data_IF_862156440313
#
_entry.id   IF_862156440313
#
_cell.length_a   1.000
_cell.length_b   1.000
_cell.length_c   1.000
_cell.angle_alpha   90.00
_cell.angle_beta   90.00
_cell.angle_gamma   90.00
#
_symmetry.space_group_name_H-M   'P 1'
#
loop_
_entity.id
_entity.type
_entity.pdbx_description
1 polymer ?
#
# COMPACT_ATOMS: atom_id res chain seq x y z
N UNK A 1 -6.25 4.24 -18.74
CA UNK A 1 -5.45 3.90 -17.94
C UNK A 1 -5.85 3.57 -16.73
N UNK A 2 -5.27 2.69 -15.97
CA UNK A 2 -6.37 2.06 -15.02
C UNK A 2 -5.27 2.96 -13.73
N UNK A 3 -6.36 3.00 -12.80
CA UNK A 3 -6.22 3.64 -11.31
C UNK A 3 -5.10 3.25 -10.35
N UNK A 4 -3.73 3.26 -10.15
CA UNK A 4 -2.79 2.84 -9.37
C UNK A 4 -2.76 2.86 -8.13
N UNK A 5 -3.31 1.71 -7.36
CA UNK A 5 -3.41 1.64 -5.74
C UNK A 5 -2.23 1.11 -4.68
N UNK A 6 -1.63 1.67 -3.86
CA UNK A 6 -0.81 1.11 -3.09
C UNK A 6 -2.04 0.69 -1.66
N UNK A 7 -1.38 0.18 -0.87
CA UNK A 7 -2.06 -0.19 0.03
C UNK A 7 -1.49 -0.58 1.55
N UNK A 8 -1.32 -0.09 2.44
CA UNK A 8 -0.82 0.09 3.67
C UNK A 8 -1.38 -1.29 4.53
N UNK A 9 -0.80 -1.60 4.99
CA UNK A 9 -1.18 -2.88 6.62
C UNK A 9 -0.12 -2.69 7.53
N UNK A 10 -0.80 -3.95 8.67
CA UNK A 10 -0.10 -3.55 9.97
C UNK A 10 0.14 -5.03 10.20
N UNK A 11 -0.75 -6.16 9.74
CA UNK A 11 -1.70 -7.16 10.69
C UNK A 11 -1.79 -8.20 9.69
N UNK A 12 -3.17 -8.91 9.43
CA UNK A 12 -3.55 -10.49 8.65
C UNK A 12 -3.94 -9.59 7.65
N UNK A 13 -4.27 -8.48 7.45
CA UNK A 13 -4.50 -8.03 5.93
C UNK A 13 -5.82 -8.56 5.26
N UNK A 14 -6.83 -8.71 5.99
CA UNK A 14 -8.43 -8.67 5.67
C UNK A 14 -9.07 -8.12 4.54
N UNK A 15 -8.47 -7.15 4.33
CA UNK A 15 -8.99 -5.68 3.50
C UNK A 15 -8.04 -5.80 2.99
N UNK A 16 -7.02 -5.95 2.96
CA UNK A 16 -5.98 -5.98 1.34
C UNK A 16 -6.56 -7.09 0.85
N UNK A 17 -6.53 -8.05 1.32
CA UNK A 17 -7.19 -9.45 0.29
C UNK A 17 -8.27 -9.65 -0.85
N UNK A 18 -9.04 -9.07 0.68
CA UNK A 18 -10.70 -8.29 -0.34
C UNK A 18 -10.55 -7.24 -1.24
N UNK A 19 -9.88 -6.09 -1.23
CA UNK A 19 -9.83 -5.52 -1.87
C UNK A 19 -8.42 -6.02 -3.27
N UNK A 20 -7.54 -6.32 -3.12
CA UNK A 20 -6.75 -7.21 -4.04
C UNK A 20 -7.63 -8.48 -5.35
N UNK A 21 -8.54 -8.85 -4.29
CA UNK A 21 -9.31 -9.89 -5.54
C UNK A 21 -9.92 -9.37 -6.01
N UNK A 22 -10.97 -7.94 -5.43
CA UNK A 22 -11.78 -7.18 -6.25
C UNK A 22 -10.96 -6.29 -7.45
N UNK A 23 -10.03 -5.97 -7.53
CA UNK A 23 -8.69 -4.91 -8.24
C UNK A 23 -8.20 -6.08 -9.31
N UNK A 24 -7.72 -7.39 -8.67
CA UNK A 24 -7.50 -8.33 -9.73
C UNK A 24 -8.53 -8.62 -11.08
N UNK A 25 -10.34 -7.90 -10.85
CA UNK A 25 -11.23 -8.72 -11.87
C UNK A 25 -11.55 -6.84 -12.11
N UNK A 26 -10.60 -5.77 -11.85
CA UNK A 26 -10.94 -5.02 -12.41
C UNK A 26 -10.17 -4.32 -13.89
N UNK A 27 -10.77 -3.28 -14.69
CA UNK A 27 -9.81 -2.90 -15.74
C UNK A 27 -10.04 -1.35 -15.31
N UNK A 28 -10.07 -0.92 -14.41
CA UNK A 28 -10.32 0.67 -14.04
C UNK A 28 -9.38 0.83 -13.03
N UNK A 29 -8.60 0.09 -12.07
CA UNK A 29 -7.83 0.17 -10.71
C UNK A 29 -7.01 -1.14 -11.03
N UNK A 30 -6.04 -0.87 -10.35
CA UNK A 30 -4.49 -2.32 -10.58
C UNK A 30 -4.00 -2.00 -9.13
N UNK A 31 -3.82 -3.04 -8.08
CA UNK A 31 -2.72 -2.87 -6.72
C UNK A 31 -1.52 -3.05 -7.41
N UNK A 32 -0.60 -1.75 -7.01
CA UNK A 32 0.74 -1.77 -7.58
C UNK A 32 1.51 -2.02 -6.37
N UNK A 33 1.12 -1.92 -5.17
CA UNK A 33 2.26 -2.02 -4.18
C UNK A 33 0.89 -2.27 -2.67
N UNK A 34 1.79 -3.79 -1.70
CA UNK A 34 1.54 -3.51 -0.38
C UNK A 34 2.54 -3.33 0.02
N UNK A 35 2.13 -1.97 1.08
CA UNK A 35 3.08 -1.43 2.22
C UNK A 35 2.88 -1.47 3.49
N UNK A 36 4.07 -2.06 3.79
CA UNK A 36 4.04 -2.55 5.90
C UNK A 36 4.87 -2.30 6.23
N UNK A 37 4.48 -1.65 7.80
CA UNK A 37 5.25 -0.85 8.86
C UNK A 37 6.14 -2.35 9.34
N UNK A 38 5.90 -3.61 9.11
CA UNK A 38 6.62 -4.89 9.93
C UNK A 38 6.48 -5.77 9.51
N UNK A 39 7.20 -6.84 9.96
CA UNK A 39 6.54 -8.08 9.49
C UNK A 39 5.35 -8.41 9.95
N UNK A 40 4.25 -8.68 9.02
CA UNK A 40 2.52 -9.38 9.20
C UNK A 40 2.47 -10.06 8.17
N UNK A 41 1.55 -11.29 8.81
CA UNK A 41 0.89 -12.13 7.94
C UNK A 41 0.34 -11.74 6.23
N UNK A 42 0.20 -10.44 6.23
CA UNK A 42 -0.58 -10.12 4.96
C UNK A 42 0.49 -9.70 4.07
N UNK A 43 2.08 -10.05 4.30
CA UNK A 43 3.31 -9.57 3.25
C UNK A 43 3.42 -11.30 2.80
N UNK A 44 3.21 -12.10 3.23
CA UNK A 44 3.05 -14.04 3.16
C UNK A 44 1.74 -14.33 1.76
N UNK A 45 1.15 -13.29 3.02
CA UNK A 45 -0.23 -13.99 1.92
C UNK A 45 -0.37 -12.67 0.09
N UNK A 46 0.38 -11.84 0.25
CA UNK A 46 0.72 -10.82 -1.00
C UNK A 46 1.87 -11.56 -2.09
N UNK A 47 2.13 -11.85 -1.40
CA UNK A 47 4.07 -12.49 -1.87
C UNK A 47 3.62 -14.19 -2.36
N UNK A 48 2.75 -14.86 -1.95
CA UNK A 48 1.73 -16.02 -2.60
C UNK A 48 0.81 -16.08 -3.71
N UNK A 49 0.50 -14.46 -3.82
CA UNK A 49 -0.28 -13.57 -4.50
C UNK A 49 0.48 -12.91 -6.35
N UNK A 50 1.28 -12.94 -5.36
CA UNK A 50 2.54 -12.20 -6.71
C UNK A 50 2.47 -10.66 -6.32
N UNK A 51 1.53 -9.89 -5.41
CA UNK A 51 1.60 -9.01 -4.96
C UNK A 51 2.54 -7.86 -4.87
N UNK A 52 3.38 -6.95 -5.95
CA UNK A 52 4.47 -6.40 -5.37
C UNK A 52 4.34 -6.02 -3.58
N UNK A 53 5.41 -6.19 -3.04
CA UNK A 53 5.37 -5.72 -1.24
C UNK A 53 6.68 -4.77 -0.93
N UNK A 54 6.25 -3.89 -0.32
CA UNK A 54 7.66 -3.07 0.13
C UNK A 54 7.24 -3.30 1.89
N UNK A 55 8.16 -3.74 2.55
CA UNK A 55 8.27 -3.27 4.07
C UNK A 55 9.28 -2.09 4.35
N UNK A 56 8.33 -1.14 4.90
CA UNK A 56 9.40 0.15 5.67
C UNK A 56 10.26 -0.48 6.27
N UNK A 57 11.67 0.10 5.80
CA UNK A 57 12.71 0.38 6.87
C UNK A 57 12.45 1.03 8.16
N UNK A 58 11.96 2.72 8.05
CA UNK A 58 11.43 3.26 8.86
C UNK A 58 9.60 3.87 8.42
N UNK A 59 9.01 3.80 9.51
CA UNK A 59 7.40 3.60 9.19
C UNK A 59 7.38 5.33 9.46
N UNK A 60 8.33 5.95 10.23
CA UNK A 60 8.74 7.88 10.66
C UNK A 60 8.65 7.92 9.23
N UNK A 61 9.75 8.00 8.14
CA UNK A 61 10.35 8.37 7.08
C UNK A 61 10.18 8.53 6.21
N UNK A 62 9.37 9.62 5.88
CA UNK A 62 8.72 10.18 5.07
C UNK A 62 9.07 10.47 3.58
N UNK A 63 10.69 10.17 3.39
CA UNK A 63 11.37 10.18 1.82
C UNK A 63 11.01 8.64 1.75
N UNK A 64 11.14 7.62 2.13
CA UNK A 64 10.89 6.33 2.18
C UNK A 64 9.74 6.01 1.41
N UNK A 65 8.29 6.62 2.19
CA UNK A 65 7.53 6.50 1.69
C UNK A 65 7.43 7.21 0.39
N UNK A 66 7.19 8.40 0.19
CA UNK A 66 7.42 9.35 -0.88
C UNK A 66 7.79 8.76 -2.00
N UNK A 67 9.23 8.44 -1.65
CA UNK A 67 9.92 8.01 -3.00
C UNK A 67 9.29 6.93 -4.06
N UNK A 68 9.28 5.89 -2.84
CA UNK A 68 8.10 4.37 -2.61
C UNK A 68 6.78 4.74 -4.11
N UNK A 69 5.71 5.83 -3.43
CA UNK A 69 4.58 6.42 -3.99
C UNK A 69 5.26 6.62 -5.34
N UNK A 70 5.89 7.76 -5.49
CA UNK A 70 6.02 8.31 -6.46
C UNK A 70 7.07 7.43 -8.14
N UNK A 71 7.98 6.22 -7.36
CA UNK A 71 8.60 5.47 -8.35
C UNK A 71 7.20 4.59 -8.70
N UNK A 72 6.22 4.28 -7.72
CA UNK A 72 5.32 3.23 -8.35
C UNK A 72 3.98 3.68 -9.05
N UNK A 73 4.15 5.18 -9.08
CA UNK A 73 3.23 6.32 -9.56
C UNK A 73 1.73 5.84 -9.19
N UNK A 74 1.67 5.78 -7.84
CA UNK A 74 0.48 5.70 -7.09
C UNK A 74 -0.26 6.96 -7.09
N UNK A 75 -1.52 6.42 -7.56
CA UNK A 75 -2.78 6.83 -7.46
C UNK A 75 -4.01 7.20 -6.43
N UNK A 76 -3.58 6.36 -5.83
CA UNK A 76 -4.61 6.11 -4.45
C UNK A 76 -3.45 5.62 -2.99
N UNK A 77 -3.53 5.58 -2.41
CA UNK A 77 -3.18 5.14 -1.30
C UNK A 77 -4.03 4.62 0.18
N UNK A 78 -4.26 3.53 0.49
CA UNK A 78 -5.18 2.77 0.96
C UNK A 78 -4.62 2.25 2.32
N UNK A 79 -5.02 3.07 3.56
CA UNK A 79 -4.64 2.40 4.59
C UNK A 79 -5.35 1.15 5.26
N UNK A 80 -5.41 0.17 4.81
CA UNK A 80 -6.38 -1.27 5.16
C UNK A 80 -5.92 -1.98 6.83
N UNK A 81 -6.09 -1.05 7.77
CA UNK A 81 -5.75 -1.70 8.88
C UNK A 81 -4.22 -0.91 9.45
N UNK A 82 -3.94 -0.76 8.68
CA UNK A 82 -2.12 0.15 9.11
C UNK A 82 -2.85 1.21 10.11
N UNK A 83 -1.57 1.00 11.12
CA UNK A 83 -1.83 0.86 12.88
C UNK A 83 -0.84 2.08 13.26
N UNK A 84 -0.31 3.20 12.13
CA UNK A 84 0.94 3.84 12.68
C UNK A 84 0.11 5.10 12.10
N UNK A 85 0.87 6.21 12.43
CA UNK A 85 0.93 7.52 11.84
C UNK A 85 1.42 7.21 10.59
N UNK A 86 1.05 8.49 9.42
CA UNK A 86 1.28 8.58 8.30
C UNK A 86 2.36 9.54 8.41
N UNK A 87 3.86 9.95 8.10
CA UNK A 87 4.57 10.66 7.86
C UNK A 87 3.55 12.33 7.78
N UNK A 88 3.61 13.37 8.11
CA UNK A 88 2.88 14.22 7.96
C UNK A 88 3.18 14.74 6.33
N UNK A 89 4.17 14.59 5.71
CA UNK A 89 4.79 15.01 4.22
C UNK A 89 3.87 14.03 3.55
N UNK A 90 3.66 12.68 3.82
CA UNK A 90 3.21 11.95 2.80
C UNK A 90 2.01 12.40 3.05
N UNK A 91 1.10 13.02 3.98
CA UNK A 91 -0.42 13.41 4.31
C UNK A 91 -0.67 14.47 3.31
N UNK A 92 0.51 15.66 3.05
CA UNK A 92 0.70 16.57 2.66
C UNK A 92 0.50 16.51 1.27
N UNK A 93 1.23 15.48 0.80
CA UNK A 93 1.37 15.58 -0.79
C UNK A 93 -0.19 14.72 -1.08
N UNK A 94 -0.19 13.41 -0.53
CA UNK A 94 -1.28 12.64 -0.63
C UNK A 94 -2.77 12.40 -0.71
N UNK A 95 -2.75 13.94 0.14
CA UNK A 95 -4.01 14.40 0.65
C UNK A 95 -5.04 14.54 -0.57
N UNK A 96 -6.20 13.57 0.06
CA UNK A 96 -7.12 13.69 -1.17
C UNK A 96 -7.37 12.44 -1.89
N UNK A 97 -5.70 11.88 -1.96
CA UNK A 97 -5.37 10.27 -2.36
C UNK A 97 -5.76 9.07 -1.59
#
# INVERSE_FOLDING_TARGET
MSYRVAVAVSGRGSNLLALGEALAASREAELVRVISDREAPALEASQARGWPIHRLAGHRDADEWLGLLRADRVDLLVLAGYLRLVPAGVVAEWNGR
#
